data_IF_938078595905
#
_entry.id   IF_938078595905
#
_cell.length_a   1.000
_cell.length_b   1.000
_cell.length_c   1.000
_cell.angle_alpha   90.00
_cell.angle_beta   90.00
_cell.angle_gamma   90.00
#
_symmetry.space_group_name_H-M   'P 1'
#
loop_
_entity.id
_entity.type
_entity.pdbx_description
1 polymer ?
#
# COMPACT_ATOMS: atom_id res chain seq x y z
N UNK A 1 -23.98 -59.22 -6.83
CA UNK A 1 -23.70 -59.08 -5.95
C UNK A 1 -22.95 -57.59 -6.02
N UNK A 2 -23.32 -56.60 -5.97
CA UNK A 2 -22.28 -55.45 -6.56
C UNK A 2 -21.12 -54.80 -5.09
N UNK A 3 -20.25 -54.76 -5.59
CA UNK A 3 -19.65 -54.79 -4.46
C UNK A 3 -18.38 -53.27 -5.01
N UNK A 4 -19.21 -52.41 -4.13
CA UNK A 4 -18.04 -51.19 -3.78
C UNK A 4 -16.78 -51.33 -3.24
N UNK A 5 -15.34 -51.36 -3.33
CA UNK A 5 -14.54 -51.36 -2.91
C UNK A 5 -13.75 -50.46 -3.06
N UNK A 6 -14.15 -49.37 -2.05
CA UNK A 6 -12.94 -48.65 -1.78
C UNK A 6 -11.56 -49.07 -1.29
N UNK A 7 -10.58 -48.46 -2.10
CA UNK A 7 -8.91 -48.53 -1.14
C UNK A 7 -8.86 -49.56 -2.07
N UNK A 8 -7.72 -48.75 -2.72
CA UNK A 8 -6.30 -49.68 -4.05
C UNK A 8 -6.55 -51.20 -4.44
N UNK A 9 -7.46 -50.90 -5.74
CA UNK A 9 -6.49 -51.69 -6.61
C UNK A 9 -7.58 -51.56 -8.12
N UNK A 10 -8.35 -50.50 -8.16
CA UNK A 10 -9.53 -51.18 -8.78
C UNK A 10 -9.86 -49.07 -9.45
N UNK A 11 -9.46 -48.29 -9.43
CA UNK A 11 -10.27 -46.96 -9.52
C UNK A 11 -9.96 -46.47 -11.26
N UNK A 12 -10.65 -46.43 -11.93
CA UNK A 12 -10.74 -46.33 -13.17
C UNK A 12 -9.86 -45.28 -13.86
N UNK A 13 -8.46 -45.25 -14.43
CA UNK A 13 -7.81 -43.71 -14.86
C UNK A 13 -8.07 -43.93 -15.89
N UNK A 14 -8.45 -42.65 -15.95
CA UNK A 14 -8.89 -41.77 -17.24
C UNK A 14 -7.77 -41.66 -18.64
N UNK A 15 -8.06 -41.41 -19.74
CA UNK A 15 -7.58 -42.30 -20.74
C UNK A 15 -6.46 -40.49 -21.32
N UNK A 16 -6.37 -40.47 -21.99
CA UNK A 16 -5.45 -39.53 -22.95
C UNK A 16 -6.32 -38.16 -23.76
N UNK A 17 -6.70 -37.33 -23.00
CA UNK A 17 -7.52 -36.30 -23.51
C UNK A 17 -8.52 -36.23 -22.23
N UNK A 18 -8.65 -37.37 -21.41
CA UNK A 18 -9.34 -37.30 -20.04
C UNK A 18 -9.01 -37.09 -18.73
N UNK A 19 -9.91 -36.40 -18.25
CA UNK A 19 -9.72 -35.91 -16.70
C UNK A 19 -10.55 -36.80 -15.42
N UNK A 20 -10.53 -36.96 -14.27
CA UNK A 20 -11.48 -37.23 -13.17
C UNK A 20 -12.62 -35.93 -13.42
N UNK A 21 -13.93 -37.03 -13.27
CA UNK A 21 -15.42 -36.17 -13.10
C UNK A 21 -14.74 -36.04 -11.59
N UNK A 22 -15.68 -34.96 -11.10
CA UNK A 22 -15.20 -33.90 -9.95
C UNK A 22 -16.11 -35.54 -8.79
N UNK A 23 -17.04 -36.01 -8.89
CA UNK A 23 -17.92 -36.42 -8.10
C UNK A 23 -17.25 -37.92 -8.07
N UNK A 24 -16.12 -38.48 -9.12
CA UNK A 24 -15.32 -39.95 -9.37
C UNK A 24 -15.50 -40.63 -8.45
N UNK A 25 -15.62 -40.55 -6.86
CA UNK A 25 -15.13 -41.37 -6.10
C UNK A 25 -16.91 -42.13 -5.42
N UNK A 26 -17.76 -41.54 -6.39
CA UNK A 26 -19.13 -42.03 -5.95
C UNK A 26 -19.45 -42.53 -7.18
N UNK A 27 -19.17 -42.64 -8.43
CA UNK A 27 -19.56 -42.74 -9.80
C UNK A 27 -19.08 -44.64 -9.49
N UNK A 28 -19.82 -45.58 -10.00
CA UNK A 28 -19.56 -46.93 -10.74
C UNK A 28 -19.54 -46.94 -12.35
N UNK A 29 -18.55 -47.44 -12.92
CA UNK A 29 -17.86 -47.30 -14.23
C UNK A 29 -16.89 -48.02 -14.51
N UNK A 30 -16.07 -48.64 -15.57
CA UNK A 30 -15.06 -48.86 -16.22
C UNK A 30 -14.67 -48.00 -17.30
N UNK A 31 -15.31 -47.42 -17.62
CA UNK A 31 -14.55 -46.06 -19.08
C UNK A 31 -14.45 -45.07 -19.12
N UNK A 32 -13.81 -44.50 -19.69
CA UNK A 32 -13.96 -43.08 -19.91
C UNK A 32 -15.35 -42.31 -19.53
N UNK A 33 -16.42 -42.48 -20.16
CA UNK A 33 -17.66 -42.23 -20.96
C UNK A 33 -18.62 -41.89 -19.29
N UNK A 34 -17.91 -42.86 -18.25
CA UNK A 34 -19.02 -42.89 -16.98
C UNK A 34 -17.81 -42.30 -16.06
N UNK A 35 -16.51 -42.20 -15.94
CA UNK A 35 -15.97 -42.07 -15.00
C UNK A 35 -15.09 -40.80 -15.25
N UNK A 36 -14.94 -39.94 -16.37
CA UNK A 36 -13.98 -38.84 -16.74
C UNK A 36 -15.04 -37.73 -17.28
N UNK A 37 -14.10 -36.69 -17.27
CA UNK A 37 -14.40 -35.79 -18.40
C UNK A 37 -13.31 -35.57 -19.53
N UNK A 38 -14.07 -34.82 -20.61
CA UNK A 38 -13.07 -34.40 -21.37
C UNK A 38 -12.21 -33.12 -21.47
N UNK A 39 -11.17 -32.91 -21.16
CA UNK A 39 -9.82 -31.76 -21.03
C UNK A 39 -10.62 -31.08 -22.15
N UNK A 40 -11.12 -29.61 -21.83
CA UNK A 40 -11.01 -28.58 -22.72
C UNK A 40 -10.35 -27.48 -22.71
N UNK A 41 -10.06 -26.58 -23.45
CA UNK A 41 -9.24 -25.49 -23.19
C UNK A 41 -9.09 -24.36 -22.24
N UNK A 42 -10.36 -24.69 -21.34
CA UNK A 42 -10.45 -24.10 -20.12
C UNK A 42 -9.53 -25.17 -19.07
N UNK A 43 -9.07 -26.67 -18.83
CA UNK A 43 -8.03 -27.10 -18.43
C UNK A 43 -6.59 -27.35 -19.01
N UNK A 44 -6.27 -25.87 -20.08
CA UNK A 44 -5.06 -25.79 -20.31
C UNK A 44 -4.68 -24.11 -19.97
N UNK A 45 -3.63 -24.12 -19.42
CA UNK A 45 -2.50 -23.31 -18.99
C UNK A 45 -1.51 -22.76 -20.72
N UNK A 46 -1.97 -21.52 -20.66
CA UNK A 46 -1.06 -20.64 -22.16
C UNK A 46 0.17 -20.36 -21.44
N UNK A 47 0.81 -20.52 -22.50
CA UNK A 47 2.33 -20.10 -22.62
C UNK A 47 2.65 -18.69 -22.02
N UNK A 48 3.79 -18.11 -21.61
CA UNK A 48 3.93 -16.59 -21.04
C UNK A 48 4.04 -16.07 -22.84
N UNK A 49 3.53 -14.51 -22.65
CA UNK A 49 3.39 -13.63 -23.70
C UNK A 49 1.97 -14.74 -24.82
N UNK A 50 1.20 -15.31 -24.54
CA UNK A 50 -0.03 -16.08 -25.22
C UNK A 50 -1.12 -15.69 -24.13
N UNK A 51 -2.36 -15.58 -24.46
CA UNK A 51 -3.32 -15.68 -23.52
C UNK A 51 -4.77 -16.57 -23.98
N UNK A 52 -5.64 -17.34 -23.25
CA UNK A 52 -6.53 -18.13 -23.80
C UNK A 52 -7.66 -17.21 -25.10
N UNK A 53 -7.44 -18.22 -26.43
CA UNK A 53 -8.47 -17.34 -27.33
C UNK A 53 -10.05 -16.87 -26.54
N UNK A 54 -10.70 -15.83 -27.32
CA UNK A 54 -11.76 -15.33 -27.23
C UNK A 54 -12.73 -16.38 -27.50
N UNK A 55 -12.47 -17.26 -27.97
CA UNK A 55 -13.06 -18.26 -28.94
C UNK A 55 -11.84 -19.68 -28.95
N UNK A 56 -11.61 -20.46 -28.20
CA UNK A 56 -10.71 -21.28 -28.57
C UNK A 56 -11.55 -22.88 -29.30
N UNK A 57 -10.90 -23.77 -30.20
CA UNK A 57 -11.19 -24.52 -30.64
C UNK A 57 -10.75 -25.89 -29.21
N UNK A 58 -12.17 -26.37 -28.81
CA UNK A 58 -11.62 -27.31 -27.82
C UNK A 58 -11.45 -28.70 -28.70
N UNK A 59 -10.34 -29.54 -28.03
CA UNK A 59 -9.56 -30.88 -28.12
C UNK A 59 -10.61 -31.37 -29.23
N UNK A 60 -10.64 -32.02 -29.97
CA UNK A 60 -11.53 -33.63 -30.69
C UNK A 60 -11.82 -34.77 -29.40
N UNK A 61 -12.68 -35.66 -28.95
CA UNK A 61 -13.23 -36.66 -28.16
C UNK A 61 -11.81 -37.38 -28.10
N UNK A 62 -10.77 -37.62 -26.67
CA UNK A 62 -9.73 -37.92 -26.57
C UNK A 62 -8.62 -37.44 -26.80
N UNK A 63 -8.18 -35.97 -27.54
CA UNK A 63 -7.22 -35.51 -27.40
C UNK A 63 -6.90 -34.79 -26.39
N UNK A 64 -5.87 -34.57 -26.08
CA UNK A 64 -5.16 -33.60 -25.00
C UNK A 64 -5.69 -31.74 -25.60
N UNK A 65 -5.90 -30.87 -25.33
CA UNK A 65 -5.73 -29.93 -25.56
C UNK A 65 -4.75 -29.15 -25.96
N UNK A 66 -4.53 -28.32 -27.05
CA UNK A 66 -3.00 -27.71 -27.53
C UNK A 66 -2.60 -26.10 -27.14
N UNK A 67 -1.76 -25.44 -26.81
CA UNK A 67 -1.58 -24.35 -27.27
C UNK A 67 -1.70 -24.00 -28.42
N UNK A 68 -1.75 -24.57 -29.83
CA UNK A 68 -2.28 -23.43 -31.14
C UNK A 68 -3.55 -23.71 -31.19
N UNK A 69 -4.50 -24.46 -30.31
CA UNK A 69 -6.13 -24.64 -30.08
C UNK A 69 -6.45 -23.72 -29.31
N UNK A 70 -6.12 -23.47 -28.23
CA UNK A 70 -6.52 -23.37 -27.15
C UNK A 70 -6.31 -21.24 -26.78
N UNK A 71 -4.63 -21.04 -27.75
CA UNK A 71 -4.02 -20.03 -27.08
C UNK A 71 -3.94 -18.90 -28.59
N UNK A 72 -3.66 -17.77 -27.95
CA UNK A 72 -3.57 -16.46 -29.12
C UNK A 72 -2.04 -16.05 -28.42
N UNK A 73 -1.42 -15.38 -29.51
CA UNK A 73 -0.17 -14.65 -28.59
C UNK A 73 -0.95 -13.05 -28.36
N UNK A 74 -0.55 -12.37 -27.41
CA UNK A 74 -0.41 -11.20 -26.65
C UNK A 74 0.23 -9.92 -27.76
N UNK A 75 -0.73 -9.16 -28.12
CA UNK A 75 -0.11 -8.44 -29.22
C UNK A 75 -0.90 -6.70 -28.52
N UNK A 76 -0.70 -6.05 -29.27
CA UNK A 76 -1.12 -4.53 -29.00
C UNK A 76 -1.23 -3.90 -27.49
N UNK A 77 -0.66 -4.64 -26.78
CA UNK A 77 -0.32 -4.04 -25.22
C UNK A 77 0.86 -3.65 -25.01
N UNK A 78 0.74 -2.61 -23.81
CA UNK A 78 2.19 -1.45 -23.42
C UNK A 78 3.26 -2.59 -22.80
N UNK A 79 2.53 -3.74 -22.24
CA UNK A 79 3.85 -4.90 -21.93
C UNK A 79 3.30 -6.57 -21.80
N UNK A 80 4.03 -7.07 -21.89
CA UNK A 80 3.52 -8.94 -22.12
C UNK A 80 3.15 -9.13 -23.03
N UNK A 81 3.51 -8.43 -24.16
CA UNK A 81 3.44 -8.99 -25.42
C UNK A 81 4.09 -10.36 -25.66
N UNK A 82 3.88 -11.35 -26.57
CA UNK A 82 4.29 -12.65 -27.04
C UNK A 82 5.53 -11.94 -27.98
N UNK A 83 5.75 -10.82 -28.80
CA UNK A 83 6.69 -10.65 -28.47
C UNK A 83 7.45 -9.38 -27.91
N UNK A 84 8.04 -9.78 -26.85
CA UNK A 84 8.89 -8.31 -26.32
C UNK A 84 9.31 -7.31 -26.99
N UNK A 85 9.63 -7.06 -28.29
CA UNK A 85 10.47 -5.87 -28.54
C UNK A 85 9.41 -5.27 -29.01
N UNK A 86 7.48 -5.67 -29.19
CA UNK A 86 6.27 -4.57 -29.24
C UNK A 86 6.11 -4.07 -27.80
N UNK A 87 7.00 -4.84 -26.70
CA UNK A 87 6.23 -3.72 -25.12
C UNK A 87 6.80 -2.33 -25.41
N UNK A 88 6.16 -1.52 -25.31
CA UNK A 88 6.22 0.10 -24.82
C UNK A 88 7.53 0.32 -24.00
N UNK A 89 8.54 0.68 -24.47
CA UNK A 89 9.95 1.59 -23.48
C UNK A 89 9.61 3.02 -23.17
N UNK A 90 9.24 3.37 -22.05
CA UNK A 90 9.00 4.40 -21.44
C UNK A 90 10.20 5.53 -21.63
N UNK A 91 11.71 5.07 -21.46
CA UNK A 91 12.60 5.79 -21.99
C UNK A 91 12.92 7.03 -20.72
N UNK A 92 13.80 8.07 -20.61
CA UNK A 92 14.02 9.03 -20.76
C UNK A 92 12.72 9.86 -20.06
N UNK A 93 12.61 11.04 -18.94
CA UNK A 93 11.87 11.62 -19.02
C UNK A 93 10.49 11.18 -18.66
N UNK A 94 10.04 9.70 -18.60
CA UNK A 94 9.14 9.35 -18.57
C UNK A 94 9.19 7.92 -17.77
N UNK A 95 8.06 7.61 -17.14
CA UNK A 95 8.14 6.44 -16.17
C UNK A 95 6.70 5.30 -16.97
N UNK A 96 6.62 3.89 -16.53
CA UNK A 96 5.77 3.40 -16.55
C UNK A 96 4.40 3.84 -15.76
N UNK A 97 2.98 4.02 -16.50
CA UNK A 97 2.14 4.09 -16.28
C UNK A 97 1.96 2.56 -14.86
N UNK A 98 0.97 2.67 -13.48
CA UNK A 98 1.47 1.98 -12.65
C UNK A 98 0.30 0.69 -12.68
N UNK A 99 -0.45 0.58 -14.16
CA UNK A 99 -1.08 -0.68 -14.59
C UNK A 99 -0.28 -0.92 -15.99
N UNK A 100 0.74 -0.82 -16.54
CA UNK A 100 1.37 -0.85 -18.01
C UNK A 100 0.64 -2.13 -18.13
N UNK A 101 0.65 -3.09 -17.72
CA UNK A 101 -0.01 -4.71 -18.31
C UNK A 101 -0.58 -5.14 -18.90
N UNK A 102 -2.15 -4.19 -18.23
CA UNK A 102 -3.41 -3.98 -18.70
C UNK A 102 -3.70 -2.87 -19.64
N UNK A 103 -2.49 -2.06 -19.86
CA UNK A 103 -3.36 -1.08 -20.91
C UNK A 103 -3.39 -1.67 -22.12
N UNK A 104 -4.09 -1.39 -22.66
CA UNK A 104 -3.77 -1.23 -24.21
C UNK A 104 -2.86 -0.70 -25.13
N UNK A 105 -2.34 -0.39 -25.53
CA UNK A 105 -1.29 0.98 -26.05
C UNK A 105 0.23 0.09 -27.09
N UNK A 106 0.35 0.68 -28.29
CA UNK A 106 1.92 0.62 -28.90
C UNK A 106 2.37 1.68 -28.77
N UNK A 107 2.08 3.27 -28.23
CA UNK A 107 2.65 4.63 -27.74
C UNK A 107 2.88 4.84 -26.78
N UNK A 108 4.20 5.19 -26.64
CA UNK A 108 4.54 6.22 -25.02
C UNK A 108 3.41 6.88 -24.54
N UNK A 109 3.07 7.86 -24.90
CA UNK A 109 1.13 8.51 -24.27
C UNK A 109 0.37 7.46 -24.01
N UNK A 110 0.15 5.80 -24.47
CA UNK A 110 -0.87 5.37 -24.14
C UNK A 110 -0.13 4.83 -22.94
N UNK A 111 0.56 4.46 -22.69
CA UNK A 111 1.88 3.68 -21.94
C UNK A 111 2.41 4.08 -20.65
N UNK A 112 2.54 5.54 -20.75
CA UNK A 112 3.85 6.58 -19.85
C UNK A 112 3.02 7.35 -19.04
N UNK A 113 3.73 7.67 -18.34
CA UNK A 113 3.73 9.26 -17.39
C UNK A 113 5.14 9.86 -17.72
N UNK A 114 4.79 11.20 -17.58
CA UNK A 114 5.70 12.33 -17.77
C UNK A 114 6.38 12.21 -16.24
N UNK A 115 7.77 11.97 -15.67
CA UNK A 115 7.87 11.75 -14.48
C UNK A 115 7.98 13.23 -14.09
N UNK A 116 8.11 13.64 -13.25
CA UNK A 116 7.99 14.95 -12.18
C UNK A 116 8.20 14.99 -10.88
N UNK A 117 8.36 16.33 -10.29
CA UNK A 117 9.37 16.42 -9.35
C UNK A 117 9.33 15.90 -7.68
N UNK A 118 7.79 14.56 -7.54
CA UNK A 118 7.68 14.08 -7.08
C UNK A 118 8.28 12.69 -7.46
N UNK A 119 8.76 12.78 -8.63
CA UNK A 119 9.26 11.16 -8.57
C UNK A 119 11.05 11.32 -8.34
N UNK A 120 11.33 12.15 -8.21
CA UNK A 120 12.69 13.05 -7.55
C UNK A 120 12.95 12.88 -5.97
N UNK A 121 14.08 11.88 -5.80
CA UNK A 121 14.36 12.05 -4.17
C UNK A 121 15.44 13.08 -4.36
N UNK A 122 14.84 14.04 -3.17
CA UNK A 122 15.99 15.17 -2.92
C UNK A 122 17.12 14.54 -2.04
N UNK A 123 18.35 15.34 -2.73
CA UNK A 123 19.66 15.00 -2.13
C UNK A 123 19.32 15.39 -0.02
N UNK A 124 20.60 14.84 0.58
CA UNK A 124 20.65 15.29 1.90
C UNK A 124 20.89 16.58 2.24
N UNK A 125 20.18 17.43 3.06
CA UNK A 125 19.91 18.81 2.98
C UNK A 125 18.77 19.62 2.44
N UNK A 126 18.39 18.63 1.46
CA UNK A 126 17.04 19.38 0.72
C UNK A 126 15.92 18.91 0.78
N UNK A 127 14.95 19.46 0.75
CA UNK A 127 13.61 18.89 0.62
C UNK A 127 12.82 19.63 -0.67
N UNK A 128 11.39 18.63 -1.38
CA UNK A 128 10.90 19.16 -2.26
C UNK A 128 10.22 20.96 -2.14
N UNK A 129 10.99 21.41 -3.56
CA UNK A 129 9.92 22.76 -3.49
C UNK A 129 8.62 22.93 -2.83
N UNK A 130 7.86 23.77 -2.41
CA UNK A 130 6.44 23.90 -2.39
C UNK A 130 5.69 24.27 -3.70
N UNK A 131 6.49 25.00 -4.77
CA UNK A 131 6.15 25.28 -5.89
C UNK A 131 7.59 24.84 -6.83
N UNK A 132 7.62 24.16 -7.45
CA UNK A 132 8.34 23.32 -7.75
C UNK A 132 8.08 23.84 -9.75
N UNK A 133 9.30 24.20 -10.62
CA UNK A 133 9.36 23.74 -12.04
C UNK A 133 9.36 22.59 -12.49
N UNK A 134 8.51 22.22 -13.00
CA UNK A 134 8.16 20.61 -13.62
C UNK A 134 8.93 20.68 -14.65
N UNK A 135 9.29 19.28 -15.05
CA UNK A 135 9.98 19.51 -16.51
C UNK A 135 9.36 19.25 -17.49
N UNK A 136 9.97 19.85 -18.58
CA UNK A 136 9.75 19.62 -19.53
C UNK A 136 9.50 18.45 -20.64
N UNK A 137 8.13 18.24 -21.48
CA UNK A 137 8.00 16.81 -21.71
C UNK A 137 9.34 16.12 -22.07
N UNK A 138 9.40 14.87 -21.99
CA UNK A 138 10.39 13.99 -22.41
C UNK A 138 11.85 14.29 -21.56
N UNK A 139 11.86 15.43 -20.30
CA UNK A 139 12.81 15.45 -19.86
C UNK A 139 12.68 14.87 -18.02
N UNK A 140 14.27 14.86 -17.74
CA UNK A 140 13.79 13.91 -16.41
C UNK A 140 13.92 15.50 -15.50
N UNK A 141 13.13 15.28 -14.03
CA UNK A 141 13.36 15.96 -13.27
C UNK A 141 14.72 16.64 -12.84
N UNK A 142 14.98 17.64 -11.96
CA UNK A 142 16.46 17.85 -11.63
C UNK A 142 16.25 18.69 -10.41
N UNK A 143 17.60 18.27 -9.52
CA UNK A 143 17.68 19.01 -8.38
C UNK A 143 17.35 20.22 -8.09
N UNK A 144 18.13 21.14 -8.80
CA UNK A 144 18.00 22.53 -9.09
C UNK A 144 16.20 22.91 -9.49
N UNK A 145 15.46 22.54 -9.99
CA UNK A 145 14.52 22.72 -10.75
C UNK A 145 13.11 22.31 -9.48
N UNK A 146 13.24 21.09 -9.20
CA UNK A 146 12.39 20.45 -7.99
C UNK A 146 12.72 20.44 -6.52
N UNK A 147 14.11 21.07 -6.08
CA UNK A 147 14.29 20.96 -4.88
C UNK A 147 15.23 22.15 -3.98
N UNK A 148 14.75 22.18 -2.62
CA UNK A 148 15.49 23.27 -2.55
C UNK A 148 16.14 23.43 -0.99
N UNK A 149 17.16 24.17 -0.58
CA UNK A 149 18.11 23.59 0.34
C UNK A 149 17.03 23.53 1.42
N UNK A 150 17.52 22.63 2.81
CA UNK A 150 16.75 23.20 4.49
C UNK A 150 17.19 24.40 4.85
N UNK A 151 16.31 25.09 5.75
CA UNK A 151 16.85 26.24 5.90
C UNK A 151 16.59 25.82 7.60
N UNK A 152 18.00 25.24 7.65
CA UNK A 152 18.32 25.37 9.40
C UNK A 152 18.55 26.48 9.86
N UNK A 153 17.66 26.42 11.17
CA UNK A 153 18.20 27.84 11.88
C UNK A 153 19.36 28.51 12.72
N UNK A 154 20.71 27.91 11.85
CA UNK A 154 21.90 28.19 12.19
C UNK A 154 22.91 29.08 11.49
N UNK A 155 21.50 30.05 10.78
CA UNK A 155 21.40 31.62 10.21
C UNK A 155 21.49 32.73 11.31
N UNK A 156 22.18 33.40 12.06
CA UNK A 156 21.93 34.17 13.26
C UNK A 156 21.61 35.84 12.26
N UNK A 157 21.74 35.71 10.91
CA UNK A 157 21.42 36.69 10.11
C UNK A 157 19.45 36.95 9.91
N UNK A 158 19.03 35.91 10.23
CA UNK A 158 17.55 36.16 9.83
C UNK A 158 16.57 36.25 10.50
N UNK A 159 17.45 36.41 12.13
CA UNK A 159 15.81 37.09 12.87
C UNK A 159 17.19 37.80 13.60
N UNK A 160 16.08 39.56 13.40
CA UNK A 160 16.38 40.26 14.07
C UNK A 160 15.70 40.57 14.96
N UNK A 161 15.92 40.35 16.19
CA UNK A 161 15.60 40.45 17.27
C UNK A 161 15.16 41.61 18.34
N UNK A 162 14.23 42.06 18.46
CA UNK A 162 13.52 43.06 19.09
C UNK A 162 14.85 43.88 19.72
N UNK A 163 15.06 44.92 19.93
CA UNK A 163 15.86 45.25 21.39
C UNK A 163 15.32 44.51 22.57
N UNK A 164 16.31 44.07 23.22
CA UNK A 164 16.24 43.23 24.77
C UNK A 164 15.93 42.12 24.33
N UNK A 165 16.24 41.59 23.47
CA UNK A 165 15.75 39.47 23.06
C UNK A 165 16.89 39.61 22.35
N UNK A 166 17.28 38.33 22.64
CA UNK A 166 18.07 37.01 21.96
C UNK A 166 17.72 35.91 21.93
N UNK A 167 17.99 35.62 20.36
CA UNK A 167 17.50 34.10 19.96
C UNK A 167 18.56 33.18 20.55
N UNK A 168 17.59 32.51 21.22
CA UNK A 168 18.29 31.05 21.72
C UNK A 168 18.74 29.76 20.73
N UNK A 169 19.55 29.31 20.61
CA UNK A 169 19.93 28.23 20.42
C UNK A 169 20.00 26.87 20.76
N UNK A 170 18.17 26.09 20.14
CA UNK A 170 18.05 24.70 20.84
C UNK A 170 19.14 23.49 20.68
N UNK A 171 19.64 23.26 21.70
CA UNK A 171 20.73 22.06 21.24
C UNK A 171 20.01 20.74 20.76
N UNK A 172 21.26 20.66 18.96
CA UNK A 172 20.40 19.11 18.41
C UNK A 172 20.18 17.81 19.66
N UNK A 173 20.32 17.89 20.67
CA UNK A 173 19.88 16.50 21.14
C UNK A 173 18.10 16.17 21.73
N UNK A 174 17.27 17.33 21.69
CA UNK A 174 16.00 17.00 21.66
C UNK A 174 15.30 16.76 20.38
N UNK A 175 15.01 15.81 20.30
CA UNK A 175 14.04 15.11 19.05
C UNK A 175 13.32 16.25 18.91
N UNK A 176 13.09 16.81 17.93
CA UNK A 176 11.78 17.99 17.07
C UNK A 176 10.57 16.90 16.37
N UNK A 177 10.09 16.88 17.60
CA UNK A 177 8.92 15.73 16.96
C UNK A 177 8.00 17.08 16.52
N UNK A 178 7.79 16.72 15.50
CA UNK A 178 6.86 17.98 14.80
C UNK A 178 5.24 17.76 14.72
N UNK A 179 4.48 18.69 15.23
CA UNK A 179 3.21 18.74 15.40
C UNK A 179 2.10 19.90 14.73
N UNK A 180 0.64 19.82 14.42
CA UNK A 180 0.59 20.23 13.36
C UNK A 180 0.01 21.85 14.12
N UNK A 181 -0.02 23.05 13.06
CA UNK A 181 -0.28 23.81 13.35
C UNK A 181 -1.51 24.26 14.26
N UNK A 182 -2.27 24.83 15.05
CA UNK A 182 -3.25 25.63 15.79
C UNK A 182 -3.06 27.13 15.47
N UNK A 183 -4.59 27.09 15.59
CA UNK A 183 -4.84 28.61 14.92
C UNK A 183 -4.93 29.48 16.83
N UNK A 184 -4.13 31.14 16.90
CA UNK A 184 -4.36 31.40 18.15
C UNK A 184 -5.24 32.52 17.52
N UNK A 185 -6.35 32.75 18.71
CA UNK A 185 -7.02 33.81 18.52
C UNK A 185 -6.96 34.79 18.84
N UNK A 186 -6.24 35.97 18.29
CA UNK A 186 -5.82 37.31 18.76
C UNK A 186 -6.18 38.02 17.50
N UNK A 187 -7.91 38.76 17.02
CA UNK A 187 -8.62 39.83 16.58
C UNK A 187 -7.04 40.88 16.45
N UNK A 188 -7.16 40.98 15.08
CA UNK A 188 -6.44 42.13 14.34
C UNK A 188 -7.31 42.20 12.75
N UNK A 189 -6.83 40.90 12.30
CA UNK A 189 -6.97 40.80 10.37
C UNK A 189 -8.13 39.92 10.12
N UNK A 190 -8.88 39.45 11.04
CA UNK A 190 -9.85 38.19 10.86
C UNK A 190 -11.05 39.35 9.98
N UNK A 191 -10.74 39.29 7.85
CA UNK A 191 -12.29 39.48 7.90
C UNK A 191 -12.81 38.48 7.24
N UNK A 192 -14.01 39.07 7.36
CA UNK A 192 -14.88 37.72 8.09
C UNK A 192 -15.26 36.75 6.89
N UNK A 193 -14.52 36.79 5.97
CA UNK A 193 -15.30 35.86 4.51
C UNK A 193 -14.38 35.07 3.46
N UNK A 194 -13.04 34.93 4.46
CA UNK A 194 -12.19 33.83 3.48
C UNK A 194 -12.22 32.78 4.17
N UNK A 195 -12.71 31.48 3.69
CA UNK A 195 -12.24 30.02 4.02
C UNK A 195 -11.28 30.01 4.03
N UNK A 196 -10.52 28.83 4.63
CA UNK A 196 -9.11 29.06 5.59
C UNK A 196 -8.15 29.02 4.41
N UNK A 197 -7.04 29.34 4.72
CA UNK A 197 -5.66 29.24 4.01
C UNK A 197 -5.12 28.40 5.27
N UNK A 198 -4.38 27.36 4.63
CA UNK A 198 -3.62 26.68 5.65
C UNK A 198 -2.33 27.33 5.98
N UNK A 199 -1.92 27.48 6.92
CA UNK A 199 -0.77 28.06 7.07
C UNK A 199 0.16 27.16 7.63
N UNK A 200 1.59 26.56 6.89
CA UNK A 200 2.75 26.02 7.52
C UNK A 200 3.61 26.34 8.33
N UNK A 201 4.11 26.33 9.63
CA UNK A 201 4.30 26.22 10.50
C UNK A 201 4.31 25.27 12.13
N UNK A 202 5.63 25.09 12.58
CA UNK A 202 5.61 23.74 13.97
C UNK A 202 4.70 24.69 15.02
N UNK A 203 4.19 23.62 15.65
CA UNK A 203 3.12 24.07 16.94
C UNK A 203 3.31 22.75 17.95
N UNK A 204 3.32 22.97 19.27
CA UNK A 204 3.50 22.13 20.59
C UNK A 204 2.31 21.36 20.93
N UNK A 205 2.60 20.61 21.88
CA UNK A 205 0.88 19.86 22.08
C UNK A 205 0.45 20.22 23.93
N UNK A 206 -0.78 19.69 24.03
CA UNK A 206 -1.20 19.96 24.58
C UNK A 206 -1.00 19.70 25.86
N UNK A 207 -1.05 20.41 27.43
CA UNK A 207 -0.72 19.79 28.38
C UNK A 207 -1.63 18.86 29.24
N UNK A 208 -3.04 18.14 28.79
CA UNK A 208 -3.89 17.06 28.75
C UNK A 208 -3.12 15.90 28.93
N UNK A 209 -2.57 15.60 27.91
CA UNK A 209 -1.90 14.21 27.48
C UNK A 209 -0.65 13.97 27.76
N UNK A 210 -0.03 14.77 28.66
CA UNK A 210 0.93 14.31 29.36
C UNK A 210 1.63 13.52 30.68
N UNK A 211 0.38 13.04 30.93
CA UNK A 211 0.24 11.85 32.86
C UNK A 211 0.30 10.97 31.74
N UNK A 212 0.44 10.18 31.06
CA UNK A 212 0.44 8.60 30.43
C UNK A 212 1.49 7.86 30.11
N UNK A 213 2.66 9.54 30.63
CA UNK A 213 4.07 9.00 29.61
C UNK A 213 4.86 8.63 30.87
N UNK A 214 4.56 8.79 32.62
CA UNK A 214 5.54 8.33 33.40
C UNK A 214 5.09 7.22 34.32
N UNK A 215 4.56 6.43 33.36
CA UNK A 215 4.50 4.89 34.07
C UNK A 215 5.13 3.99 33.83
N UNK A 216 6.56 4.11 33.29
CA UNK A 216 6.84 2.86 32.52
C UNK A 216 8.40 2.78 32.64
N UNK A 217 8.81 3.62 33.27
CA UNK A 217 10.37 3.43 33.84
C UNK A 217 11.02 3.65 34.69
N UNK A 218 10.50 2.81 35.97
CA UNK A 218 10.92 2.75 37.45
C UNK A 218 11.98 2.60 38.13
N UNK A 219 12.62 3.37 39.46
CA UNK A 219 13.12 1.86 40.21
C UNK A 219 12.73 3.11 41.86
N UNK A 220 12.55 2.08 42.45
CA UNK A 220 12.75 2.41 44.00
C UNK A 220 13.64 2.47 44.73
N UNK A 221 14.06 2.90 45.76
CA UNK A 221 13.63 2.41 47.10
C UNK A 221 13.38 3.61 48.26
N UNK A 222 12.32 3.79 49.13
CA UNK A 222 12.22 4.43 49.76
C UNK A 222 12.28 4.09 51.31
N UNK A 223 12.69 4.64 52.74
CA UNK A 223 12.73 4.34 53.84
C UNK A 223 11.22 5.06 54.40
N UNK A 224 10.32 4.62 55.42
CA UNK A 224 9.75 5.34 56.00
C UNK A 224 10.21 6.03 57.21
N UNK A 225 9.45 6.87 57.73
CA UNK A 225 8.19 6.59 58.50
C UNK A 225 7.18 7.41 58.61
N UNK A 226 6.01 7.49 59.56
CA UNK A 226 5.35 6.47 59.96
C UNK A 226 3.93 7.36 60.67
N UNK A 227 3.27 6.19 61.56
CA UNK A 227 2.11 6.35 62.59
C UNK A 227 0.79 6.82 61.61
N UNK A 228 -0.50 6.23 62.15
CA UNK A 228 -2.12 6.56 62.42
C UNK A 228 -2.17 7.09 63.55
N UNK A 229 -3.54 7.88 63.76
CA UNK A 229 -4.61 7.07 63.97
C UNK A 229 -6.33 7.60 63.31
N UNK A 230 -6.68 6.98 63.45
CA UNK A 230 -8.47 6.95 63.11
C UNK A 230 -9.29 7.26 64.25
N UNK A 231 -10.30 8.24 64.51
CA UNK A 231 -11.34 7.26 64.64
C UNK A 231 -13.04 7.88 63.95
N UNK A 232 -13.75 7.41 63.94
CA UNK A 232 -15.51 7.83 64.15
C UNK A 232 -16.53 6.79 63.24
N UNK A 233 -17.34 6.30 64.15
CA UNK A 233 -18.20 5.31 63.51
C UNK A 233 -19.85 5.88 63.87
N UNK A 234 -21.19 5.80 62.92
CA UNK A 234 -22.42 5.77 63.16
C UNK A 234 -23.85 4.61 62.98
N UNK A 235 -24.06 4.63 63.29
CA UNK A 235 -25.28 2.98 63.06
C UNK A 235 -26.88 3.63 63.94
N UNK A 236 -27.93 2.86 63.32
CA UNK A 236 -27.84 1.38 63.13
C UNK A 236 -28.29 0.93 61.54
N UNK A 237 -30.12 0.41 61.77
CA UNK A 237 -30.75 -0.57 61.28
C UNK A 237 -31.74 -0.54 60.46
N UNK A 238 -32.08 -1.88 60.00
CA UNK A 238 -33.57 -2.19 59.19
C UNK A 238 -34.92 -2.35 59.63
N UNK A 239 -36.15 -2.57 59.41
CA UNK A 239 -36.40 -3.74 58.96
C UNK A 239 -37.27 -4.41 57.23
N UNK A 240 -37.28 -5.36 57.23
CA UNK A 240 -38.22 -5.70 55.73
C UNK A 240 -39.41 -6.36 56.25
N UNK A 241 -40.42 -6.28 55.05
CA UNK A 241 -40.88 -7.58 54.79
C UNK A 241 -40.69 -8.36 53.48
N UNK A 242 -41.10 -9.28 53.56
CA UNK A 242 -41.21 -9.85 51.85
C UNK A 242 -40.49 -11.96 51.87
#
# INVERSE_FOLDING_TARGET
>A
TNQQLAGNAGDYTCGTGYKDKADKATLVGDSDSQCCDQKTCSDFTCDVGTRMKASPTNPAAGSEPTQADCCEMITGMCSGNGNSDEDVTCGSGYKDKANKATITGTYKSACCDQKTCSDLTCSPGTHSKSSPTHPAAGSEPTQSDCCEADVTCTSPSLFTCPSNKVAQDLAPTAAVTCRAAQDCPNNAFDVTAVTPVVAFGPACPDPTAQAAAEAVCGSSPSPSPGSSPTPGTLTTPSPSPG
#
